data_IF_969905470566
#
_entry.id   IF_969905470566
#
_cell.length_a   1.000
_cell.length_b   1.000
_cell.length_c   1.000
_cell.angle_alpha   90.00
_cell.angle_beta   90.00
_cell.angle_gamma   90.00
#
_symmetry.space_group_name_H-M   'P 1'
#
loop_
_entity.id
_entity.type
_entity.pdbx_description
1 polymer ?
#
# COMPACT_ATOMS: atom_id res chain seq x y z
N UNK A 1 -2.69 6.95 4.42
CA UNK A 1 -1.41 8.09 3.95
C UNK A 1 -1.81 9.45 4.33
N UNK A 2 -2.96 9.87 3.96
CA UNK A 2 -3.55 11.12 3.73
C UNK A 2 -3.64 12.08 5.44
N UNK A 3 -3.25 10.78 6.26
CA UNK A 3 -3.11 12.06 7.79
C UNK A 3 -1.51 12.22 7.78
N UNK A 4 -0.61 11.82 7.00
CA UNK A 4 0.50 12.14 7.77
C UNK A 4 0.97 12.82 6.04
N UNK A 5 0.40 13.55 4.98
CA UNK A 5 0.68 13.97 4.08
C UNK A 5 1.61 15.45 3.87
N UNK A 6 1.02 16.44 5.10
CA UNK A 6 1.67 17.36 5.78
C UNK A 6 2.98 17.42 5.70
N UNK A 7 3.75 16.29 6.61
CA UNK A 7 4.61 15.91 6.96
C UNK A 7 5.77 15.21 5.80
N UNK A 8 5.64 15.33 4.44
CA UNK A 8 6.30 15.07 3.86
C UNK A 8 8.11 15.30 3.70
N UNK A 9 8.10 16.15 4.20
CA UNK A 9 9.99 16.39 4.70
C UNK A 9 9.74 15.80 5.91
N UNK A 10 9.95 15.06 7.02
CA UNK A 10 10.06 14.53 7.56
C UNK A 10 9.86 12.83 7.97
N UNK A 11 9.94 12.27 6.11
CA UNK A 11 9.30 10.75 6.57
C UNK A 11 10.39 10.18 6.16
N UNK A 12 10.63 8.81 6.82
CA UNK A 12 11.59 8.06 6.98
C UNK A 12 11.42 6.57 6.02
N UNK A 13 11.81 6.90 5.31
CA UNK A 13 11.46 5.62 4.45
C UNK A 13 11.99 4.64 4.81
N UNK A 14 11.68 3.63 5.11
CA UNK A 14 11.88 1.84 5.45
C UNK A 14 11.27 0.67 4.81
N UNK A 15 11.84 -0.45 4.25
CA UNK A 15 11.82 -1.45 3.67
C UNK A 15 10.81 -2.33 4.06
N UNK A 16 10.84 -2.61 5.03
CA UNK A 16 10.42 -3.56 5.74
C UNK A 16 9.35 -2.92 7.60
N UNK A 17 8.54 -3.45 8.29
CA UNK A 17 8.13 -3.19 9.80
C UNK A 17 9.15 -3.77 10.24
N UNK A 18 10.11 -4.55 10.40
CA UNK A 18 11.23 -4.58 10.98
C UNK A 18 12.08 -3.18 11.14
N UNK A 19 12.72 -2.52 10.15
CA UNK A 19 13.06 -1.48 9.84
C UNK A 19 12.45 -0.22 10.57
N UNK A 20 11.34 -0.15 10.47
CA UNK A 20 10.56 0.48 11.28
C UNK A 20 10.64 0.87 12.54
N UNK A 21 10.70 -0.41 13.22
CA UNK A 21 11.21 -0.89 14.46
C UNK A 21 12.64 -0.59 15.01
N UNK A 22 12.99 -0.61 14.41
CA UNK A 22 14.93 -0.69 14.81
C UNK A 22 15.18 1.16 14.05
N UNK A 23 14.63 1.33 13.34
CA UNK A 23 13.99 3.04 13.30
C UNK A 23 14.11 3.95 14.40
N UNK A 24 12.84 3.61 15.31
CA UNK A 24 12.33 3.98 16.70
C UNK A 24 13.09 3.72 17.92
N UNK A 25 13.62 1.76 17.82
CA UNK A 25 15.05 1.62 19.10
C UNK A 25 15.71 2.71 18.51
N UNK A 26 16.33 2.99 17.53
CA UNK A 26 17.55 3.53 17.55
C UNK A 26 17.44 5.51 17.38
N UNK A 27 16.52 6.05 17.75
CA UNK A 27 15.98 7.32 17.84
C UNK A 27 15.67 8.13 16.83
N UNK A 28 16.08 7.25 15.32
CA UNK A 28 15.98 8.39 13.89
C UNK A 28 14.69 8.33 13.73
N UNK A 29 13.30 8.00 14.32
CA UNK A 29 11.91 8.61 14.21
C UNK A 29 11.05 8.13 15.68
N UNK A 30 10.17 9.28 15.58
CA UNK A 30 9.50 9.34 16.98
C UNK A 30 7.86 8.40 17.21
N UNK A 31 7.72 8.65 15.77
CA UNK A 31 6.37 7.76 15.13
C UNK A 31 6.61 6.56 14.24
N UNK A 32 6.35 5.42 14.00
CA UNK A 32 6.44 4.57 12.95
C UNK A 32 4.93 3.68 12.61
N UNK A 33 5.20 3.89 10.98
CA UNK A 33 3.77 3.44 10.93
C UNK A 33 4.17 1.74 10.30
N UNK A 34 3.10 0.84 10.42
CA UNK A 34 3.44 -0.74 9.56
C UNK A 34 2.08 -1.17 9.79
N UNK A 35 2.01 -1.89 8.13
CA UNK A 35 0.98 -2.68 8.25
C UNK A 35 0.61 -3.51 9.37
N UNK A 36 -0.51 -4.22 10.08
CA UNK A 36 -0.73 -4.92 10.85
C UNK A 36 -1.47 -6.08 10.34
N UNK A 37 -3.25 -5.05 9.53
CA UNK A 37 -3.84 -6.12 8.69
C UNK A 37 -4.00 -5.90 7.39
N UNK A 38 -4.15 -6.73 6.51
CA UNK A 38 -4.59 -6.48 5.19
C UNK A 38 -5.80 -7.39 5.02
N UNK A 39 -7.01 -6.77 3.75
CA UNK A 39 -8.17 -6.95 3.86
C UNK A 39 -8.23 -8.88 2.76
N UNK A 40 -7.01 -8.39 1.97
CA UNK A 40 -7.19 -10.11 1.57
C UNK A 40 -6.21 -10.87 1.68
N UNK A 41 -5.04 -10.50 3.12
CA UNK A 41 -4.42 -11.65 3.56
C UNK A 41 -4.50 -11.77 4.89
N UNK A 42 -5.52 -11.11 5.98
CA UNK A 42 -5.91 -10.96 7.04
C UNK A 42 -4.29 -10.69 7.71
N UNK A 43 -4.33 -10.44 9.22
CA UNK A 43 -3.08 -10.08 10.21
C UNK A 43 -1.98 -10.68 9.91
N UNK A 44 -1.13 -9.86 9.38
CA UNK A 44 0.42 -9.79 8.72
C UNK A 44 1.14 -10.41 10.28
N UNK A 45 1.92 -11.81 9.88
CA UNK A 45 2.47 -12.33 11.54
C UNK A 45 3.61 -11.94 11.72
N UNK A 46 4.16 -11.38 10.77
CA UNK A 46 5.49 -10.65 10.74
C UNK A 46 5.72 -9.52 11.70
N UNK A 47 4.78 -8.57 10.74
CA UNK A 47 4.41 -7.52 12.08
C UNK A 47 3.81 -7.68 13.90
N UNK A 48 3.32 -8.66 13.72
CA UNK A 48 2.25 -9.05 14.90
C UNK A 48 3.47 -9.47 15.98
N UNK A 49 4.53 -10.32 15.41
CA UNK A 49 5.98 -10.86 16.11
C UNK A 49 6.59 -9.90 16.79
N UNK A 50 6.99 -8.65 16.19
CA UNK A 50 7.66 -7.71 16.38
C UNK A 50 7.22 -6.49 17.62
N UNK A 51 5.46 -6.71 17.77
CA UNK A 51 5.03 -6.24 18.46
C UNK A 51 5.04 -6.63 19.88
N UNK A 52 4.98 -7.90 19.84
CA UNK A 52 5.74 -8.85 21.28
C UNK A 52 7.07 -8.66 21.58
N UNK A 53 7.78 -8.57 20.45
CA UNK A 53 9.51 -8.72 20.20
C UNK A 53 9.98 -7.40 21.07
N UNK A 54 9.49 -5.91 21.13
CA UNK A 54 10.11 -4.90 20.89
C UNK A 54 9.09 -3.89 22.11
N UNK A 55 9.98 -3.28 23.06
CA UNK A 55 9.30 -2.42 23.36
C UNK A 55 8.66 -1.60 23.55
N UNK A 56 7.70 -1.27 22.05
CA UNK A 56 7.03 -0.12 21.72
C UNK A 56 5.84 -0.20 22.18
N UNK A 57 4.78 0.98 22.09
CA UNK A 57 3.45 0.87 22.55
C UNK A 57 2.76 1.69 20.58
N UNK A 58 1.63 1.03 20.90
CA UNK A 58 1.00 1.20 19.86
C UNK A 58 0.35 2.31 20.36
N UNK A 59 -0.28 4.00 19.96
CA UNK A 59 -0.26 4.81 20.05
C UNK A 59 -1.77 5.43 19.12
N UNK A 60 -2.31 4.96 18.30
CA UNK A 60 -3.21 4.76 17.42
C UNK A 60 -3.34 4.17 16.08
N UNK A 61 -4.81 3.84 15.56
CA UNK A 61 -4.64 3.02 14.40
C UNK A 61 -5.35 4.01 13.25
N UNK A 62 -5.25 3.31 11.86
CA UNK A 62 -5.54 4.06 10.76
C UNK A 62 -6.26 2.82 9.88
N UNK A 63 -7.19 2.79 9.47
CA UNK A 63 -7.93 1.87 8.51
C UNK A 63 -7.79 2.73 6.84
N UNK A 64 -6.85 2.16 5.94
CA UNK A 64 -7.09 2.75 4.91
C UNK A 64 -7.82 1.69 3.89
N UNK A 65 -8.92 2.50 2.86
CA UNK A 65 -9.12 1.99 2.24
C UNK A 65 -8.33 2.09 0.66
N UNK A 66 -7.94 1.13 -0.10
CA UNK A 66 -7.23 0.98 -1.38
C UNK A 66 -8.69 1.86 -2.31
N UNK A 67 -7.54 2.59 -3.21
CA UNK A 67 -8.95 3.05 -3.76
C UNK A 67 -7.98 3.41 -4.86
N UNK A 68 -8.21 2.72 -6.54
CA UNK A 68 -7.36 2.52 -7.79
C UNK A 68 -7.84 4.02 -8.63
N UNK A 69 -6.91 4.32 -9.29
CA UNK A 69 -7.98 5.33 -10.66
C UNK A 69 -6.78 5.04 -11.75
N UNK A 70 -7.58 4.89 -12.95
CA UNK A 70 -7.38 4.49 -14.05
C UNK A 70 -6.51 5.91 -14.69
N UNK A 71 -5.65 6.12 -15.09
CA UNK A 71 -4.93 7.29 -15.68
C UNK A 71 -4.36 6.95 -17.06
N UNK A 72 -4.90 7.64 -18.41
CA UNK A 72 -4.61 7.22 -19.48
C UNK A 72 -4.29 8.69 -20.16
N UNK A 73 -3.16 8.72 -21.02
CA UNK A 73 -3.16 10.11 -21.95
C UNK A 73 -3.90 9.82 -23.48
N UNK A 74 -4.56 8.87 -23.64
CA UNK A 74 -5.33 8.34 -24.73
C UNK A 74 -7.02 8.56 -24.00
N UNK A 75 -8.13 8.42 -25.09
CA UNK A 75 -9.33 7.96 -24.80
C UNK A 75 -9.43 6.41 -24.19
N UNK A 76 -10.33 6.25 -23.48
CA UNK A 76 -10.60 5.17 -22.87
C UNK A 76 -10.71 3.98 -23.79
N UNK A 77 -11.65 4.34 -25.26
CA UNK A 77 -11.78 3.25 -26.02
C UNK A 77 -10.01 2.98 -27.14
N UNK A 78 -9.15 4.08 -26.95
CA UNK A 78 -8.19 3.68 -27.42
C UNK A 78 -7.10 2.54 -26.80
N UNK A 79 -7.40 2.38 -25.34
CA UNK A 79 -6.63 1.48 -24.39
C UNK A 79 -6.42 -0.01 -25.05
N UNK A 80 -4.96 0.00 -25.21
CA UNK A 80 -4.91 -1.60 -25.61
C UNK A 80 -4.44 -2.50 -24.28
N UNK A 81 -3.72 -1.66 -23.04
CA UNK A 81 -2.99 -2.36 -22.28
C UNK A 81 -3.54 -1.56 -21.06
N UNK A 82 -3.10 -2.28 -19.74
CA UNK A 82 -3.57 -1.33 -18.45
C UNK A 82 -2.48 -2.17 -17.75
N UNK A 83 -0.81 -1.48 -17.07
CA UNK A 83 -0.33 -1.54 -16.50
C UNK A 83 -0.64 -1.15 -14.88
N UNK A 84 -0.41 -2.34 -13.96
CA UNK A 84 -0.37 -1.29 -12.11
C UNK A 84 0.36 -2.74 -11.23
N UNK A 85 0.28 -2.40 -10.49
CA UNK A 85 1.02 -3.11 -9.46
C UNK A 85 -0.11 -4.65 -9.26
N UNK A 86 -0.06 -5.48 -8.85
CA UNK A 86 -0.48 -6.99 -8.51
C UNK A 86 -1.96 -6.67 -7.87
N UNK A 87 -1.97 -5.96 -6.83
CA UNK A 87 -2.77 -5.60 -6.18
C UNK A 87 -4.23 -4.65 -6.52
N UNK A 88 -3.88 -3.87 -7.88
CA UNK A 88 -4.38 -2.85 -8.58
C UNK A 88 -5.00 -3.77 -9.89
N UNK A 89 -4.33 -4.74 -10.02
CA UNK A 89 -4.63 -5.46 -11.39
C UNK A 89 -5.73 -6.48 -11.13
N UNK A 90 -5.78 -7.30 -9.68
CA UNK A 90 -6.87 -7.87 -9.40
C UNK A 90 -7.75 -7.57 -8.70
N UNK A 91 -8.10 -6.04 -8.26
CA UNK A 91 -9.06 -5.50 -7.67
C UNK A 91 -9.76 -4.86 -8.91
N UNK A 92 -9.12 -4.47 -9.95
CA UNK A 92 -9.97 -3.44 -10.92
C UNK A 92 -9.84 -4.48 -12.21
N UNK A 93 -9.41 -5.32 -12.40
CA UNK A 93 -9.31 -6.11 -13.69
C UNK A 93 -10.85 -6.53 -14.16
N UNK A 94 -11.62 -7.12 -13.41
CA UNK A 94 -13.12 -6.96 -13.53
C UNK A 94 -13.80 -5.70 -14.38
N UNK A 95 -13.84 -4.62 -13.38
CA UNK A 95 -13.86 -3.32 -13.92
C UNK A 95 -13.15 -2.79 -14.92
N UNK A 96 -12.08 -3.09 -15.80
CA UNK A 96 -11.42 -2.71 -16.58
C UNK A 96 -12.26 -3.29 -17.58
N UNK A 97 -12.29 -4.49 -17.81
CA UNK A 97 -13.17 -5.60 -18.86
C UNK A 97 -14.32 -4.99 -19.19
N UNK A 98 -14.86 -4.55 -18.48
CA UNK A 98 -16.33 -4.22 -18.45
C UNK A 98 -16.90 -2.71 -18.43
N UNK A 99 -15.63 -1.86 -19.15
CA UNK A 99 -15.86 -0.77 -18.72
C UNK A 99 -14.77 -0.14 -19.83
N UNK A 100 -13.88 -0.21 -20.27
CA UNK A 100 -12.72 -0.17 -20.63
C UNK A 100 -12.70 -0.47 -22.50
N UNK A 101 -12.15 -1.26 -22.67
CA UNK A 101 -12.41 -2.69 -23.60
C UNK A 101 -11.93 -3.75 -23.24
N UNK A 102 -13.21 -4.65 -23.67
CA UNK A 102 -12.91 -6.45 -23.16
C UNK A 102 -11.36 -7.06 -23.49
N UNK A 103 -11.22 -6.03 -25.09
CA UNK A 103 -9.50 -6.87 -25.45
C UNK A 103 -8.63 -6.76 -24.81
N UNK A 104 -8.37 -5.51 -23.49
CA UNK A 104 -7.34 -4.73 -22.84
C UNK A 104 -6.62 -6.08 -22.24
N UNK A 105 -5.55 -5.63 -23.03
CA UNK A 105 -4.26 -6.85 -21.72
C UNK A 105 -4.25 -6.10 -20.46
N UNK A 106 -4.42 -6.73 -19.00
CA UNK A 106 -3.87 -6.41 -18.30
C UNK A 106 -2.49 -6.77 -17.73
N UNK A 107 -1.70 -5.75 -17.51
CA UNK A 107 -0.05 -6.13 -17.39
C UNK A 107 -0.22 -5.86 -15.77
N UNK A 108 0.51 -6.88 -15.10
CA UNK A 108 1.07 -6.87 -13.44
C UNK A 108 2.48 -6.12 -13.61
N UNK A 109 2.88 -5.17 -12.85
CA UNK A 109 3.82 -4.53 -12.82
C UNK A 109 4.74 -4.34 -11.18
N UNK A 110 5.82 -5.31 -11.06
CA UNK A 110 6.59 -5.60 -9.86
C UNK A 110 6.92 -4.39 -9.10
#
# INVERSE_FOLDING_TARGET
VQHFDHMASGLLPCESSLGVFEALMSNRAFLGLVVLEKADSGILPATRALLGDYPLKVVGELVHTASYRLVSFVPLRDVRRVCGGAAAIRSCGSWVRQHVVPSCELVEKE
#
